data_IF_051516093264
#
_entry.id   IF_051516093264
#
_cell.length_a   1.000
_cell.length_b   1.000
_cell.length_c   1.000
_cell.angle_alpha   90.00
_cell.angle_beta   90.00
_cell.angle_gamma   90.00
#
_symmetry.space_group_name_H-M   'P 1'
#
loop_
_entity.id
_entity.type
_entity.pdbx_description
1 polymer ?
#
# COMPACT_ATOMS: atom_id res chain seq x y z
N UNK A 1 16.35 12.71 23.07
CA UNK A 1 14.86 13.11 22.42
C UNK A 1 14.60 12.75 21.51
N UNK A 2 14.10 11.24 21.62
CA UNK A 2 14.02 10.11 20.22
C UNK A 2 13.43 10.81 19.24
N UNK A 3 13.36 11.24 18.28
CA UNK A 3 12.93 12.14 17.04
C UNK A 3 12.52 10.83 16.28
N UNK A 4 13.19 9.79 16.29
CA UNK A 4 13.08 8.79 15.94
C UNK A 4 11.60 8.11 15.25
N UNK A 5 10.88 8.38 16.12
CA UNK A 5 9.42 7.68 15.81
C UNK A 5 8.05 8.33 14.61
N UNK A 6 8.55 9.69 14.22
CA UNK A 6 8.00 10.41 13.48
C UNK A 6 9.11 10.00 11.77
N UNK A 7 10.31 10.09 12.07
CA UNK A 7 11.21 9.96 11.06
C UNK A 7 10.96 8.85 10.37
N UNK A 8 10.92 7.51 11.15
CA UNK A 8 10.58 6.41 10.64
C UNK A 8 9.06 6.15 10.26
N UNK A 9 8.43 7.07 10.77
CA UNK A 9 6.89 7.00 10.14
C UNK A 9 6.71 7.40 8.58
N UNK A 10 7.77 8.92 8.51
CA UNK A 10 7.14 9.32 7.32
C UNK A 10 8.00 8.95 6.15
N UNK A 11 9.33 7.95 6.50
CA UNK A 11 9.84 6.72 5.59
C UNK A 11 9.08 5.97 5.00
N UNK A 12 8.47 5.12 6.02
CA UNK A 12 7.07 4.31 5.74
C UNK A 12 6.04 4.35 4.79
N UNK A 13 5.45 5.47 5.50
CA UNK A 13 4.36 6.48 4.40
C UNK A 13 5.23 6.50 2.97
N UNK A 14 6.24 7.17 2.65
CA UNK A 14 6.53 7.25 1.66
C UNK A 14 6.98 6.59 0.98
N UNK A 15 7.33 5.29 1.65
CA UNK A 15 7.58 4.02 0.85
C UNK A 15 6.62 2.99 0.47
N UNK A 16 5.41 3.37 1.52
CA UNK A 16 4.11 2.90 1.07
C UNK A 16 3.12 3.38 -0.40
N UNK A 17 3.73 5.16 -0.49
CA UNK A 17 2.96 5.50 -1.50
C UNK A 17 3.61 4.78 -2.86
N UNK A 18 5.01 5.06 -3.08
CA UNK A 18 5.69 4.61 -4.14
C UNK A 18 5.37 3.17 -4.47
N UNK A 19 5.59 2.21 -3.41
CA UNK A 19 5.42 0.47 -3.47
C UNK A 19 4.13 0.40 -3.67
N UNK A 20 3.03 1.04 -3.15
CA UNK A 20 1.28 0.60 -3.23
C UNK A 20 0.81 1.76 -4.93
N UNK A 21 1.72 2.13 -5.16
CA UNK A 21 1.61 2.49 -6.50
C UNK A 21 1.81 1.28 -7.80
N UNK A 22 3.92 1.21 -7.55
CA UNK A 22 4.36 0.45 -8.37
C UNK A 22 4.29 -0.77 -8.53
N UNK A 23 3.93 -1.65 -7.67
CA UNK A 23 3.88 -2.67 -7.04
C UNK A 23 1.90 -3.71 -7.99
N UNK A 24 1.14 -2.31 -7.55
CA UNK A 24 -0.23 -3.00 -8.29
C UNK A 24 0.00 -2.76 -10.08
N UNK A 25 0.83 -1.56 -10.40
CA UNK A 25 0.69 -1.39 -11.83
C UNK A 25 1.66 -2.16 -12.36
N UNK A 26 2.74 -3.25 -11.94
CA UNK A 26 3.25 -4.70 -12.36
C UNK A 26 2.56 -5.54 -11.93
N UNK A 27 1.24 -5.87 -11.25
CA UNK A 27 0.43 -6.88 -11.46
C UNK A 27 -0.70 -6.49 -12.38
N UNK A 28 -0.97 -5.22 -12.63
CA UNK A 28 -1.66 -5.02 -14.18
C UNK A 28 -1.06 -5.10 -15.11
N UNK A 29 0.18 -4.86 -15.16
CA UNK A 29 0.94 -4.91 -16.74
C UNK A 29 1.07 -6.27 -16.65
N UNK A 30 1.55 -7.41 -15.38
CA UNK A 30 1.68 -9.01 -15.87
C UNK A 30 0.18 -9.63 -16.16
N UNK A 31 -1.31 -8.93 -15.70
CA UNK A 31 -2.49 -9.35 -15.82
C UNK A 31 -2.78 -9.26 -17.37
N UNK A 32 -2.46 -8.03 -18.35
CA UNK A 32 -2.76 -7.01 -19.89
C UNK A 32 -1.60 -8.00 -20.64
N UNK A 33 -0.57 -7.82 -20.62
CA UNK A 33 0.64 -8.28 -21.36
C UNK A 33 0.84 -9.80 -21.36
N UNK A 34 -0.01 -10.60 -21.24
CA UNK A 34 0.00 -12.11 -21.46
C UNK A 34 1.20 -12.60 -21.84
N UNK A 35 1.69 -11.82 -23.03
CA UNK A 35 2.83 -12.48 -24.16
C UNK A 35 4.19 -12.50 -23.22
N UNK A 36 4.37 -11.59 -22.01
CA UNK A 36 5.42 -10.81 -21.32
C UNK A 36 4.95 -11.40 -19.75
N UNK A 37 4.33 -11.94 -19.51
CA UNK A 37 3.96 -12.83 -18.56
C UNK A 37 5.20 -13.24 -17.57
N UNK A 38 6.48 -13.85 -17.88
CA UNK A 38 7.15 -14.58 -17.11
C UNK A 38 8.47 -13.06 -16.80
N UNK A 39 8.50 -12.69 -17.06
CA UNK A 39 9.21 -11.15 -17.56
C UNK A 39 8.61 -10.31 -16.36
N UNK A 40 7.44 -10.36 -16.35
CA UNK A 40 6.55 -9.14 -15.21
C UNK A 40 6.00 -10.15 -13.60
N UNK A 41 6.48 -11.86 -13.97
CA UNK A 41 6.23 -12.33 -12.69
C UNK A 41 6.98 -12.24 -11.58
N UNK A 42 8.06 -12.01 -11.65
CA UNK A 42 9.15 -11.35 -10.42
C UNK A 42 9.12 -10.24 -9.73
N UNK A 43 8.80 -8.82 -10.90
CA UNK A 43 8.40 -7.58 -10.66
C UNK A 43 7.43 -7.55 -9.53
N UNK A 44 5.89 -8.47 -9.95
CA UNK A 44 4.83 -8.10 -9.16
C UNK A 44 4.73 -8.70 -7.87
N UNK A 45 5.45 -10.14 -8.31
CA UNK A 45 5.61 -10.42 -6.96
C UNK A 45 6.79 -9.87 -5.79
N UNK A 46 8.06 -9.48 -6.27
CA UNK A 46 8.86 -8.85 -4.96
C UNK A 46 7.26 -7.20 -5.05
N UNK A 47 6.53 -6.44 -5.91
CA UNK A 47 6.06 -5.60 -5.71
C UNK A 47 5.05 -5.69 -4.91
N UNK A 48 4.29 -6.78 -4.67
CA UNK A 48 3.29 -7.52 -3.89
C UNK A 48 3.61 -7.62 -2.40
N UNK A 49 5.15 -8.39 -2.11
CA UNK A 49 5.94 -8.39 -0.40
C UNK A 49 5.83 -7.03 -0.34
N UNK A 50 6.80 -6.12 -1.29
CA UNK A 50 7.24 -5.07 -0.82
C UNK A 50 6.53 -3.87 -0.60
N UNK A 51 5.02 -4.10 -0.95
CA UNK A 51 4.40 -3.12 -0.66
C UNK A 51 3.27 -3.21 0.35
N UNK A 52 3.03 -4.76 1.00
CA UNK A 52 2.63 -4.90 1.96
C UNK A 52 3.44 -4.54 3.17
N UNK A 53 4.63 -5.37 2.96
CA UNK A 53 5.76 -4.67 3.95
C UNK A 53 5.53 -3.40 4.33
N UNK A 54 5.56 -2.17 3.15
CA UNK A 54 5.66 -0.83 3.47
C UNK A 54 4.17 -0.43 4.13
N UNK A 55 3.02 -1.37 3.93
CA UNK A 55 1.65 -0.57 4.30
C UNK A 55 1.31 -0.61 5.99
N UNK A 56 2.15 -2.10 6.29
CA UNK A 56 2.05 -2.49 7.66
C UNK A 56 3.07 -1.83 8.38
N UNK A 57 4.12 -1.49 8.10
CA UNK A 57 5.60 -0.37 8.53
C UNK A 57 4.52 1.11 9.31
N UNK A 58 3.77 1.29 8.05
CA UNK A 58 3.31 2.67 8.07
C UNK A 58 2.11 2.51 8.95
N UNK A 59 1.23 1.62 9.05
CA UNK A 59 0.22 1.40 10.31
C UNK A 59 0.45 1.19 10.86
N UNK A 60 1.73 0.67 11.37
CA UNK A 60 1.63 0.02 12.94
C UNK A 60 2.83 1.34 13.65
N UNK A 61 3.54 1.96 12.53
CA UNK A 61 4.47 3.39 13.29
C UNK A 61 3.54 4.31 13.17
N UNK A 62 2.57 4.74 12.17
CA UNK A 62 1.54 5.68 13.13
C UNK A 62 0.75 5.10 13.89
N UNK A 63 -0.26 4.56 14.33
CA UNK A 63 -0.69 4.07 15.59
C UNK A 63 0.31 4.50 16.76
N UNK A 64 1.71 4.04 16.93
CA UNK A 64 2.73 3.90 18.12
C UNK A 64 2.95 5.57 17.47
N UNK A 65 2.86 6.44 16.88
CA UNK A 65 2.97 7.91 16.84
C UNK A 65 2.24 8.26 17.67
N UNK A 66 0.69 8.08 17.52
CA UNK A 66 -0.73 8.30 18.13
C UNK A 66 -0.96 7.88 19.43
N UNK A 67 -0.40 6.74 19.68
CA UNK A 67 -0.13 6.07 21.49
C UNK A 67 0.80 6.80 21.97
N UNK A 68 2.03 7.46 21.62
CA UNK A 68 2.95 8.08 22.18
C UNK A 68 2.42 10.09 22.09
N UNK A 69 1.34 10.08 21.46
CA UNK A 69 1.02 11.82 21.79
C UNK A 69 -0.44 11.48 21.06
N UNK A 70 -1.62 11.44 22.07
CA UNK A 70 -2.77 11.62 21.54
C UNK A 70 -3.05 12.77 21.23
N UNK A 71 -2.33 14.03 21.80
CA UNK A 71 -2.75 15.44 21.00
C UNK A 71 -2.67 15.23 19.46
N UNK A 72 -2.17 14.61 18.94
CA UNK A 72 -2.42 14.45 17.57
C UNK A 72 -3.85 14.23 17.05
N UNK A 73 -4.67 13.64 17.39
CA UNK A 73 -5.97 13.08 17.55
C UNK A 73 -6.59 14.93 17.79
N UNK A 74 -5.87 15.86 18.01
CA UNK A 74 -6.94 16.83 17.73
C UNK A 74 -6.71 17.80 16.15
N UNK A 75 -6.02 17.33 15.48
CA UNK A 75 -6.11 17.42 14.00
C UNK A 75 -7.34 16.37 13.65
N UNK A 76 -8.09 17.23 13.47
CA UNK A 76 -9.31 16.64 11.91
C UNK A 76 -9.11 15.91 10.82
N UNK A 77 -7.61 15.75 10.12
CA UNK A 77 -6.58 15.20 9.32
C UNK A 77 -6.51 13.83 9.43
N UNK A 78 -5.89 13.73 11.10
CA UNK A 78 -4.98 12.43 11.36
C UNK A 78 -6.53 11.28 11.66
N UNK A 79 -7.25 11.54 12.12
CA UNK A 79 -8.13 10.59 12.25
C UNK A 79 -8.81 9.65 10.80
N UNK A 80 -9.14 10.63 9.74
CA UNK A 80 -9.50 9.47 8.37
C UNK A 80 -8.05 9.24 7.63
N UNK A 81 -6.85 9.58 7.96
CA UNK A 81 -6.04 9.59 7.30
C UNK A 81 -5.56 7.77 7.88
N UNK A 82 -5.36 7.71 9.38
CA UNK A 82 -5.74 6.57 10.35
C UNK A 82 -6.60 5.39 9.72
N UNK A 83 -7.84 5.81 9.82
CA UNK A 83 -9.30 5.26 8.82
C UNK A 83 -8.70 4.79 7.44
N UNK A 84 -8.02 5.53 6.43
CA UNK A 84 -7.59 4.94 5.20
C UNK A 84 -6.23 3.81 5.45
N UNK A 85 -5.36 4.03 6.01
CA UNK A 85 -4.36 3.34 6.55
C UNK A 85 -4.74 1.85 6.86
N UNK A 86 -5.91 1.96 7.86
CA UNK A 86 -6.32 0.25 8.47
C UNK A 86 -7.26 -0.31 7.57
N UNK A 87 -7.84 0.74 6.47
CA UNK A 87 -9.05 0.20 5.71
C UNK A 87 -7.68 -0.13 4.35
N UNK A 88 -6.73 0.05 3.84
CA UNK A 88 -5.09 -0.58 3.19
C UNK A 88 -4.72 -1.40 3.67
N UNK A 89 -4.28 -2.15 4.71
CA UNK A 89 -4.08 -3.32 5.57
C UNK A 89 -4.79 -4.36 4.71
N UNK A 90 -6.03 -4.80 5.02
CA UNK A 90 -6.71 -5.57 4.55
C UNK A 90 -6.82 -5.94 2.63
N UNK A 91 -6.73 -5.51 2.06
CA UNK A 91 -6.70 -5.34 0.61
C UNK A 91 -5.43 -5.42 0.52
N UNK A 92 -4.14 -5.14 0.98
CA UNK A 92 -2.99 -5.24 0.67
C UNK A 92 -2.12 -6.33 1.15
N UNK A 93 -2.91 -7.05 2.20
CA UNK A 93 -2.68 -8.46 2.40
C UNK A 93 -3.24 -9.74 1.40
N UNK A 94 -4.18 -9.24 1.13
CA UNK A 94 -5.12 -10.23 0.03
C UNK A 94 -4.48 -9.93 -1.38
N UNK A 95 -3.67 -8.27 -1.89
CA UNK A 95 -2.83 -8.54 -2.64
C UNK A 95 -1.58 -9.41 -2.84
N UNK A 96 -0.88 -9.71 -1.25
CA UNK A 96 0.33 -10.21 -1.31
C UNK A 96 0.20 -11.29 -1.51
N UNK A 97 -0.65 -11.92 -1.02
CA UNK A 97 -1.34 -13.26 -1.01
C UNK A 97 -1.57 -14.01 -2.27
N UNK A 98 -2.52 -13.44 -3.39
CA UNK A 98 -3.04 -13.37 -4.14
C UNK A 98 -1.78 -13.48 -5.72
N UNK A 99 -0.86 -12.17 -5.21
CA UNK A 99 -0.06 -12.11 -6.08
C UNK A 99 1.32 -12.91 -6.07
N UNK A 100 1.84 -13.64 -4.89
CA UNK A 100 2.49 -14.54 -4.53
C UNK A 100 2.11 -15.98 -5.14
N UNK A 101 0.95 -16.21 -4.72
CA UNK A 101 0.33 -17.39 -5.06
C UNK A 101 0.07 -17.35 -7.04
N UNK A 102 -0.26 -16.43 -7.45
CA UNK A 102 -0.13 -16.15 -9.07
C UNK A 102 1.15 -16.23 -9.48
N UNK A 103 2.01 -15.91 -8.92
CA UNK A 103 3.78 -15.90 -9.18
C UNK A 103 4.27 -17.28 -9.18
N UNK A 104 3.96 -18.14 -8.50
CA UNK A 104 4.43 -19.47 -7.84
C UNK A 104 3.36 -20.34 -8.69
N UNK A 105 2.13 -19.94 -8.97
CA UNK A 105 1.40 -20.86 -9.92
C UNK A 105 1.22 -20.66 -11.16
N UNK A 106 2.32 -19.83 -11.80
CA UNK A 106 2.34 -19.34 -13.47
C UNK A 106 1.88 -20.49 -14.33
N UNK A 107 2.50 -21.40 -14.73
CA UNK A 107 1.85 -22.34 -15.38
C UNK A 107 0.67 -23.20 -15.58
N UNK A 108 0.26 -22.36 -14.11
CA UNK A 108 -1.32 -22.85 -14.23
C UNK A 108 -2.53 -22.97 -15.75
N UNK A 109 -3.22 -24.56 -15.66
CA UNK A 109 -4.52 -24.41 -16.54
C UNK A 109 -5.83 -24.43 -15.87
N UNK A 110 -6.97 -24.32 -16.91
CA UNK A 110 -8.21 -24.60 -15.99
C UNK A 110 -8.69 -23.17 -15.49
N UNK A 111 -9.49 -23.49 -14.70
CA UNK A 111 -10.21 -22.19 -13.72
C UNK A 111 -9.54 -21.10 -13.26
N UNK A 112 -8.35 -21.78 -12.27
CA UNK A 112 -7.46 -20.95 -12.00
C UNK A 112 -6.56 -19.82 -13.12
N UNK A 113 -6.33 -20.20 -14.04
CA UNK A 113 -6.10 -19.57 -15.13
C UNK A 113 -6.62 -18.31 -15.79
N UNK A 114 -7.87 -18.17 -14.99
CA UNK A 114 -8.60 -16.83 -15.06
C UNK A 114 -8.64 -16.68 -13.71
N UNK A 115 -9.42 -17.48 -12.43
CA UNK A 115 -9.16 -16.51 -11.66
C UNK A 115 -8.16 -16.52 -10.72
N UNK A 116 -6.98 -16.37 -10.35
CA UNK A 116 -6.18 -15.89 -9.83
C UNK A 116 -5.60 -14.02 -10.46
N UNK A 117 -5.64 -13.86 -11.99
CA UNK A 117 -5.63 -12.87 -12.64
C UNK A 117 -6.62 -11.89 -12.63
N UNK A 118 -7.73 -12.37 -12.38
CA UNK A 118 -8.90 -11.57 -11.83
C UNK A 118 -8.82 -10.69 -10.63
N UNK A 119 -8.64 -11.81 -9.54
CA UNK A 119 -8.98 -11.56 -8.51
C UNK A 119 -7.43 -10.79 -7.95
N UNK A 120 -6.07 -10.86 -8.51
CA UNK A 120 -4.57 -9.76 -8.46
C UNK A 120 -5.10 -8.85 -8.93
N UNK A 121 -5.88 -8.61 -10.37
CA UNK A 121 -6.14 -6.86 -11.22
C UNK A 121 -6.86 -6.32 -10.03
N UNK A 122 -7.94 -6.99 -9.40
CA UNK A 122 -8.96 -6.59 -8.28
C UNK A 122 -8.29 -5.85 -7.16
N UNK A 123 -7.50 -6.73 -6.13
CA UNK A 123 -7.02 -6.58 -4.89
C UNK A 123 -6.00 -5.68 -5.64
N UNK A 124 -5.19 -5.01 -7.05
CA UNK A 124 -4.09 -4.36 -7.26
C UNK A 124 -5.02 -3.09 -7.72
N UNK A 125 -6.30 -3.07 -8.22
CA UNK A 125 -6.73 -1.46 -8.46
C UNK A 125 -7.35 -1.14 -7.15
N UNK A 126 -7.67 -2.00 -5.76
CA UNK A 126 -8.20 -0.60 -4.94
C UNK A 126 -6.91 -1.04 -4.16
N UNK A 127 -5.81 -1.93 -3.57
CA UNK A 127 -4.83 -1.44 -3.28
C UNK A 127 -4.26 -0.21 -3.85
N UNK A 128 -3.99 0.50 -5.02
CA UNK A 128 -3.90 1.47 -5.81
C UNK A 128 -4.86 2.56 -5.35
N UNK A 129 -6.02 2.57 -5.26
CA UNK A 129 -6.92 3.49 -4.94
C UNK A 129 -6.66 4.26 -4.00
N UNK A 130 -6.96 3.29 -2.79
CA UNK A 130 -6.43 3.29 -1.38
C UNK A 130 -5.21 3.84 -1.02
N UNK A 131 -3.88 3.65 -1.83
CA UNK A 131 -2.81 4.48 -1.58
C UNK A 131 -2.98 5.93 -2.01
N UNK A 132 -3.23 5.75 -3.26
CA UNK A 132 -3.60 7.40 -3.66
C UNK A 132 -4.50 8.13 -2.98
N UNK A 133 -5.97 8.07 -1.98
CA UNK A 133 -6.11 8.74 -1.16
C UNK A 133 -6.12 8.61 0.24
N UNK A 134 -5.04 8.06 0.68
CA UNK A 134 -4.53 8.03 2.01
C UNK A 134 -3.31 8.78 1.85
N UNK A 135 -2.58 8.81 0.92
CA UNK A 135 -1.40 9.79 0.43
C UNK A 135 -2.08 11.46 0.16
N UNK A 136 -2.88 11.50 -0.44
CA UNK A 136 -3.81 12.88 -0.94
C UNK A 136 -4.15 13.61 0.56
N UNK A 137 -4.84 12.40 1.39
CA UNK A 137 -4.84 13.24 2.64
C UNK A 137 -4.05 13.18 3.98
N UNK A 138 -2.75 12.53 3.61
CA UNK A 138 -1.38 12.64 3.71
C UNK A 138 -1.13 13.83 3.87
N UNK A 139 -0.52 14.36 2.46
CA UNK A 139 -0.46 15.48 2.11
C UNK A 139 -1.28 16.68 2.56
N UNK A 140 -2.35 16.78 2.80
CA UNK A 140 -3.26 17.59 2.97
C UNK A 140 -3.19 17.79 4.63
N UNK A 141 -2.84 17.06 5.61
CA UNK A 141 -2.61 17.37 7.02
C UNK A 141 -1.11 17.38 6.83
N UNK A 142 -0.45 17.33 6.12
CA UNK A 142 1.06 18.68 6.08
C UNK A 142 0.82 19.83 5.80
N UNK A 143 0.03 19.96 4.50
CA UNK A 143 -0.38 21.37 3.93
C UNK A 143 -1.09 22.15 4.89
N UNK A 144 -1.80 21.76 5.75
CA UNK A 144 -2.58 22.88 6.54
C UNK A 144 -2.10 22.75 7.81
N UNK A 145 -1.06 22.19 8.94
CA UNK A 145 0.20 22.58 9.55
C UNK A 145 1.28 23.46 8.79
N UNK A 146 1.51 23.40 8.33
CA UNK A 146 2.09 24.37 7.20
C UNK A 146 1.81 26.00 7.03
N UNK A 147 0.53 25.71 6.56
CA UNK A 147 -0.05 26.81 6.66
C UNK A 147 -0.78 27.85 7.87
N UNK A 148 -1.15 27.36 8.89
CA UNK A 148 -1.45 27.63 10.34
C UNK A 148 -0.24 28.55 10.86
N UNK A 149 1.24 28.04 10.29
CA UNK A 149 2.42 28.95 10.78
C UNK A 149 3.13 29.90 9.95
N UNK A 150 2.30 30.28 9.00
CA UNK A 150 2.33 31.50 8.29
C UNK A 150 1.09 32.76 8.22
#
# INVERSE_FOLDING_TARGET
METGGVEWHVLAAYATVALGVLGPLSAIAYAVRVEQRDWWRRPMMVGAVLAFGAVLLAELSGHRMVEADPGLLADPSVSPHLAYADRLVLPAAGYFVVGVLTGLLNPRTGALRVALPLLLTGFAVVVLVLTVLSGDDGMRSLWDRVSDQF
#
